data_IF_392791802169
#
_entry.id   IF_392791802169
#
_cell.length_a   1.000
_cell.length_b   1.000
_cell.length_c   1.000
_cell.angle_alpha   90.00
_cell.angle_beta   90.00
_cell.angle_gamma   90.00
#
_symmetry.space_group_name_H-M   'P 1'
#
loop_
_entity.id
_entity.type
_entity.pdbx_description
1 polymer ?
#
# COMPACT_ATOMS: atom_id res chain seq x y z
N UNK A 1 -20.64 2.69 -5.94
CA UNK A 1 -19.70 1.68 -5.88
C UNK A 1 -18.54 1.78 -5.22
N UNK A 2 -17.77 1.28 -4.45
CA UNK A 2 -16.25 1.77 -3.60
C UNK A 2 -15.07 1.13 -4.14
N UNK A 3 -14.16 1.31 -4.81
CA UNK A 3 -12.84 1.01 -4.93
C UNK A 3 -12.11 0.82 -3.62
N UNK A 4 -11.70 -0.31 -3.55
CA UNK A 4 -10.97 -0.74 -1.94
C UNK A 4 -9.65 -1.17 -2.14
N UNK A 5 -9.05 -1.25 -1.56
CA UNK A 5 -8.07 -2.01 -1.02
C UNK A 5 -7.95 -1.80 0.54
N UNK A 6 -6.58 -2.73 0.91
CA UNK A 6 -6.04 -2.98 2.52
C UNK A 6 -4.59 -2.08 1.97
N UNK A 7 -3.98 -1.70 3.40
CA UNK A 7 -2.97 -1.05 3.15
C UNK A 7 -2.23 -0.80 4.53
N UNK A 8 -1.36 -0.68 4.98
CA UNK A 8 -0.66 -0.10 5.66
C UNK A 8 -0.38 1.33 5.87
N UNK A 9 -0.41 2.30 6.53
CA UNK A 9 -0.43 3.30 6.97
C UNK A 9 1.34 3.98 6.96
N UNK A 10 1.72 4.81 6.19
CA UNK A 10 3.17 4.97 6.26
C UNK A 10 3.02 6.45 7.70
N UNK A 11 4.00 5.64 8.65
CA UNK A 11 4.16 6.96 10.18
C UNK A 11 4.34 7.99 9.48
N UNK A 12 4.03 9.03 10.18
CA UNK A 12 4.26 10.71 9.86
C UNK A 12 5.54 10.77 10.27
N UNK A 13 6.54 10.21 11.18
CA UNK A 13 7.72 10.50 11.23
C UNK A 13 8.27 10.08 9.76
N UNK A 14 8.22 9.47 8.87
CA UNK A 14 8.87 9.04 7.89
C UNK A 14 8.51 9.65 6.79
N UNK A 15 7.67 10.65 6.55
CA UNK A 15 6.83 11.00 5.48
C UNK A 15 7.96 12.07 4.98
N UNK A 16 8.66 12.86 5.52
CA UNK A 16 9.49 14.09 5.02
C UNK A 16 10.76 13.37 4.07
N UNK A 17 11.11 12.65 4.59
CA UNK A 17 12.03 11.33 4.31
C UNK A 17 11.71 11.24 3.05
N UNK A 18 10.20 10.42 2.62
CA UNK A 18 9.90 10.02 1.37
C UNK A 18 9.63 10.96 0.69
N UNK A 19 8.99 12.22 0.91
CA UNK A 19 8.61 13.35 0.08
C UNK A 19 9.76 13.91 -0.47
N UNK A 20 11.12 13.48 -0.19
CA UNK A 20 12.39 14.14 -0.16
C UNK A 20 12.43 13.73 -1.45
N UNK A 21 12.41 11.88 -1.69
CA UNK A 21 12.46 11.36 -3.17
C UNK A 21 11.68 11.45 -4.12
N UNK A 22 10.56 12.11 -3.66
CA UNK A 22 9.80 13.03 -5.12
C UNK A 22 10.61 14.02 -6.10
N UNK A 23 11.27 13.66 -6.34
CA UNK A 23 12.01 14.61 -7.38
C UNK A 23 12.82 13.95 -8.56
N UNK A 24 13.06 14.70 -9.61
CA UNK A 24 14.25 14.17 -11.23
C UNK A 24 13.23 13.63 -12.28
N UNK A 25 11.73 13.68 -11.35
CA UNK A 25 10.79 13.34 -12.81
C UNK A 25 9.40 14.36 -13.64
N UNK A 26 10.01 14.79 -14.64
CA UNK A 26 9.42 15.75 -15.56
C UNK A 26 8.26 14.84 -15.65
N UNK A 27 7.18 15.61 -15.44
CA UNK A 27 5.87 15.43 -15.65
C UNK A 27 5.01 14.47 -14.44
N UNK A 28 6.03 14.37 -13.49
CA UNK A 28 5.20 13.60 -12.54
C UNK A 28 4.58 13.98 -11.47
N UNK A 29 3.15 13.28 -11.44
CA UNK A 29 1.94 13.96 -10.45
C UNK A 29 2.54 13.18 -8.87
N UNK A 30 3.17 13.77 -7.78
CA UNK A 30 3.26 13.15 -6.78
C UNK A 30 2.21 13.07 -5.93
N UNK A 31 2.10 11.87 -5.06
CA UNK A 31 0.91 11.66 -3.94
C UNK A 31 1.74 12.69 -2.68
N UNK A 32 0.62 13.29 -2.18
CA UNK A 32 1.19 14.27 -0.97
C UNK A 32 1.19 12.69 0.19
N UNK A 33 1.68 13.39 1.22
CA UNK A 33 2.01 12.39 2.41
C UNK A 33 0.97 11.77 3.29
N UNK A 34 -0.08 12.20 3.05
CA UNK A 34 -0.81 11.83 4.31
C UNK A 34 -1.30 10.49 2.99
N UNK A 35 -1.22 10.29 2.12
CA UNK A 35 -1.78 9.29 1.02
C UNK A 35 -0.40 8.23 0.61
N UNK A 36 0.66 8.13 1.74
CA UNK A 36 1.77 7.46 1.86
C UNK A 36 1.59 5.97 2.43
N UNK A 37 1.35 4.92 1.75
CA UNK A 37 0.56 3.30 1.90
C UNK A 37 1.39 2.35 1.73
N UNK A 38 1.14 1.47 2.21
CA UNK A 38 1.88 0.01 1.75
C UNK A 38 0.88 -0.95 1.20
N UNK A 39 0.55 -1.28 0.17
CA UNK A 39 -1.02 -1.90 -0.31
C UNK A 39 -0.42 -3.22 0.20
N UNK A 40 -1.50 -4.14 0.39
CA UNK A 40 -1.69 -5.30 0.89
C UNK A 40 -2.23 -5.91 0.11
N UNK A 41 -3.21 -5.34 -0.41
CA UNK A 41 -4.02 -5.96 -1.27
C UNK A 41 -5.40 -5.19 -2.32
N UNK A 42 -5.37 -5.33 -3.23
CA UNK A 42 -6.89 -4.99 -4.15
C UNK A 42 -8.44 -5.75 -4.34
N UNK A 43 -9.12 -4.97 -3.74
CA UNK A 43 -10.35 -5.83 -4.27
C UNK A 43 -11.30 -5.23 -5.34
N UNK A 44 -10.80 -4.32 -5.72
CA UNK A 44 -11.24 -3.84 -6.87
C UNK A 44 -12.61 -3.08 -6.59
N UNK A 45 -13.94 -3.42 -7.13
CA UNK A 45 -15.33 -2.32 -7.49
C UNK A 45 -16.28 -3.01 -6.45
N UNK A 46 -16.65 -2.63 -5.21
CA UNK A 46 -17.40 -3.45 -4.29
C UNK A 46 -18.81 -2.41 -4.26
N UNK A 47 -19.84 -3.48 -3.88
CA UNK A 47 -21.07 -2.77 -3.15
C UNK A 47 -21.00 -2.17 -1.86
N UNK A 48 -22.44 -1.13 -1.50
CA UNK A 48 -21.96 -0.82 0.22
C UNK A 48 -21.93 -2.19 0.85
N UNK A 49 -22.62 -3.08 1.03
CA UNK A 49 -22.84 -4.24 1.53
C UNK A 49 -21.52 -5.25 1.63
N UNK A 50 -20.80 -5.55 0.38
CA UNK A 50 -20.02 -6.53 0.19
C UNK A 50 -18.22 -5.79 1.13
N UNK A 51 -18.56 -3.87 0.87
CA UNK A 51 -17.82 -3.04 1.60
C UNK A 51 -17.98 -3.23 3.11
N UNK A 52 -19.04 -3.14 3.51
CA UNK A 52 -19.26 -3.57 4.90
C UNK A 52 -18.43 -5.02 5.49
N UNK A 53 -19.03 -6.10 4.76
CA UNK A 53 -18.67 -7.11 5.15
C UNK A 53 -17.13 -7.64 5.08
N UNK A 54 -16.42 -6.76 3.75
CA UNK A 54 -14.89 -6.48 4.28
C UNK A 54 -14.07 -6.22 5.09
N UNK A 55 -15.05 -4.73 5.69
CA UNK A 55 -14.49 -4.20 6.91
C UNK A 55 -14.44 -4.85 8.16
N UNK A 56 -15.79 -5.58 8.48
CA UNK A 56 -15.14 -6.91 9.40
C UNK A 56 -14.62 -7.52 9.58
N UNK A 57 -14.14 -8.30 8.11
CA UNK A 57 -13.51 -9.54 8.22
C UNK A 57 -12.24 -8.55 8.01
N UNK A 58 -11.72 -7.85 7.55
CA UNK A 58 -10.18 -7.20 7.93
C UNK A 58 -9.92 -7.09 9.50
N UNK A 59 -11.16 -6.44 10.11
CA UNK A 59 -10.47 -6.00 11.25
C UNK A 59 -10.58 -7.39 12.49
N UNK A 60 -10.79 -8.69 12.26
CA UNK A 60 -10.76 -9.45 12.63
C UNK A 60 -9.01 -10.24 12.79
N UNK A 61 -7.99 -9.39 11.64
CA UNK A 61 -7.46 -9.79 11.00
C UNK A 61 -5.98 -9.87 12.40
N UNK A 62 -5.26 -10.87 13.21
CA UNK A 62 -4.37 -10.21 13.92
C UNK A 62 -2.71 -10.62 13.49
N UNK A 63 -1.71 -9.45 14.05
CA UNK A 63 -0.34 -9.92 13.78
C UNK A 63 0.32 -9.47 15.18
N UNK A 64 1.45 -10.72 14.94
CA UNK A 64 2.19 -9.30 15.67
C UNK A 64 2.95 -8.15 15.02
N UNK A 65 3.47 -7.48 15.60
CA UNK A 65 4.35 -6.23 15.05
C UNK A 65 5.51 -7.11 14.63
N UNK A 66 6.15 -6.07 13.49
CA UNK A 66 7.27 -6.50 12.46
C UNK A 66 7.79 -5.57 11.64
N UNK A 67 9.47 -5.44 11.45
CA UNK A 67 10.17 -4.62 11.14
C UNK A 67 9.63 -4.95 9.41
N UNK A 68 9.77 -3.29 9.03
CA UNK A 68 9.48 -3.27 7.67
C UNK A 68 10.75 -2.07 7.05
N UNK A 69 11.73 -2.33 5.95
CA UNK A 69 12.63 -1.33 5.53
C UNK A 69 12.34 -0.95 4.28
N UNK A 70 12.77 -0.18 3.93
CA UNK A 70 12.53 0.51 2.08
C UNK A 70 13.93 0.50 1.50
N UNK A 71 14.17 -0.18 0.56
CA UNK A 71 15.45 -0.15 0.24
C UNK A 71 15.29 -0.06 -1.85
N UNK A 72 15.48 1.15 -1.66
CA UNK A 72 14.99 1.76 -3.39
C UNK A 72 13.83 1.90 -4.17
N UNK A 73 13.64 1.85 -5.20
CA UNK A 73 12.50 2.25 -5.79
C UNK A 73 12.27 1.77 -7.00
N UNK A 74 11.39 1.40 -7.49
CA UNK A 74 10.81 0.62 -8.76
C UNK A 74 9.92 1.99 -9.71
N UNK A 75 9.34 1.09 -10.85
CA UNK A 75 8.37 1.94 -11.34
C UNK A 75 7.32 0.51 -12.30
N UNK A 76 6.17 0.67 -12.14
CA UNK A 76 4.92 0.34 -13.06
C UNK A 76 4.86 1.21 -14.78
N UNK A 77 4.71 0.10 -15.63
CA UNK A 77 4.74 0.72 -16.79
C UNK A 77 6.01 -0.57 -17.60
N UNK A 78 6.02 -0.09 -19.05
CA UNK A 78 6.93 -0.40 -19.81
C UNK A 78 7.96 0.88 -20.76
N UNK A 79 8.06 1.28 -21.57
CA UNK A 79 8.97 2.31 -22.56
C UNK A 79 8.31 3.70 -21.55
N UNK A 80 7.14 3.81 -21.49
CA UNK A 80 6.69 4.75 -20.65
C UNK A 80 6.19 4.58 -19.40
N UNK A 81 6.79 5.11 -18.08
CA UNK A 81 6.57 4.65 -16.32
C UNK A 81 5.07 5.60 -16.24
N UNK A 82 4.16 4.49 -15.65
CA UNK A 82 2.81 4.77 -15.20
C UNK A 82 2.84 5.33 -13.90
N UNK A 83 3.70 4.71 -12.90
CA UNK A 83 3.97 5.12 -11.61
C UNK A 83 5.37 4.64 -11.31
N UNK A 84 6.00 5.58 -10.40
CA UNK A 84 6.79 5.11 -9.45
C UNK A 84 6.46 4.93 -7.44
N UNK A 85 7.52 3.92 -7.08
CA UNK A 85 7.26 3.60 -5.98
C UNK A 85 8.47 3.43 -5.38
N UNK A 86 8.32 3.73 -4.16
CA UNK A 86 9.64 2.89 -3.53
C UNK A 86 9.60 1.36 -2.56
N UNK A 87 10.14 0.72 -2.62
CA UNK A 87 10.52 -0.61 -2.42
C UNK A 87 10.40 -0.68 -1.68
N UNK A 88 9.05 -1.76 -0.43
CA UNK A 88 9.39 -2.54 0.58
C UNK A 88 10.02 -3.84 0.73
N UNK A 89 11.35 -3.82 1.31
CA UNK A 89 12.33 -5.42 1.68
C UNK A 89 11.19 -6.22 1.67
N UNK A 90 11.01 -7.61 1.00
CA UNK A 90 10.28 -8.49 1.48
C UNK A 90 10.43 -9.43 2.88
N UNK A 91 9.26 -9.43 3.77
CA UNK A 91 9.40 -10.36 4.62
C UNK A 91 8.37 -11.17 4.41
N UNK A 92 8.54 -12.54 5.58
CA UNK A 92 7.71 -13.69 5.74
C UNK A 92 6.25 -12.84 6.44
N UNK A 93 6.49 -12.10 7.45
CA UNK A 93 5.41 -11.46 8.11
C UNK A 93 4.26 -10.58 7.56
N UNK A 94 5.17 -9.57 6.31
CA UNK A 94 4.27 -9.04 5.55
C UNK A 94 3.82 -9.65 4.48
N UNK A 95 4.12 -10.56 3.85
CA UNK A 95 3.58 -12.05 2.80
C UNK A 95 2.38 -12.24 3.85
N UNK A 96 2.47 -12.69 4.76
CA UNK A 96 1.52 -13.46 5.67
C UNK A 96 0.32 -12.52 5.70
N UNK A 97 0.76 -11.32 6.48
CA UNK A 97 -0.56 -10.31 6.51
C UNK A 97 -0.81 -9.86 5.03
N UNK A 98 -0.56 -10.22 4.23
CA UNK A 98 -0.86 -9.93 2.59
C UNK A 98 -2.24 -11.03 2.14
N UNK A 99 -1.43 -12.05 2.59
CA UNK A 99 -2.06 -13.51 2.42
C UNK A 99 -3.56 -13.63 3.44
N UNK A 100 -3.61 -12.97 4.09
CA UNK A 100 -4.90 -12.52 5.54
C UNK A 100 -5.71 -11.67 4.53
N UNK A 101 -4.89 -10.65 4.18
CA UNK A 101 -5.98 -9.50 3.66
C UNK A 101 -6.80 -10.46 2.48
N UNK A 102 -6.25 -11.26 1.93
CA UNK A 102 -6.32 -11.88 0.31
C UNK A 102 -7.79 -12.95 1.46
N UNK A 103 -7.51 -13.60 1.99
CA UNK A 103 -8.68 -14.66 2.82
C UNK A 103 -9.53 -13.93 3.02
N UNK A 104 -9.77 -12.40 3.40
CA UNK A 104 -11.00 -11.79 3.72
C UNK A 104 -11.83 -11.13 2.77
N UNK A 105 -11.53 -11.14 1.33
CA UNK A 105 -11.94 -10.59 0.40
C UNK A 105 -12.77 -11.82 -0.18
#
# INVERSE_FOLDING_TARGET
MYRLFAALPVPEDLWEGLAALQDGLPGASWRPEENFHITLRFFGDLTYRQARDLDDLLGDIRCQPFELSIEGAGWFGRREPSAVWARVRESDELRSLSARCEQAA
#
